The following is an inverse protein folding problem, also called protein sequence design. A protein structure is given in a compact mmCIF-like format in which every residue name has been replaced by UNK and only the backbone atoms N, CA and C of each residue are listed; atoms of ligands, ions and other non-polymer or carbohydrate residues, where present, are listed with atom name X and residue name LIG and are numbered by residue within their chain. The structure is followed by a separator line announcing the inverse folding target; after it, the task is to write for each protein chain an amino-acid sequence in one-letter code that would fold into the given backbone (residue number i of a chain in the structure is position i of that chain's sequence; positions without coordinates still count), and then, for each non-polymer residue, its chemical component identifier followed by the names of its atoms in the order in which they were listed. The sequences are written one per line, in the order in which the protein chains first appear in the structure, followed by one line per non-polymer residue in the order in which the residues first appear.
data_IF_172363911576
#
_entry.id   IF_172363911576
#
_cell.length_a   1.000
_cell.length_b   1.000
_cell.length_c   1.000
_cell.angle_alpha   90.00
_cell.angle_beta   90.00
_cell.angle_gamma   90.00
#
_symmetry.space_group_name_H-M   'P 1'
#
loop_
_entity.id
_entity.type
_entity.pdbx_description
1 polymer ?
#
# COMPACT_ATOMS: atom_id res chain seq x y z
N UNK A 1 42.26 -19.98 0.43
CA UNK A 1 42.02 -19.40 2.10
C UNK A 1 42.08 -17.94 2.10
N UNK A 2 41.54 -17.35 1.30
CA UNK A 2 41.11 -15.45 1.37
C UNK A 2 39.88 -14.74 2.04
N UNK A 3 38.86 -15.92 2.25
CA UNK A 3 37.84 -15.51 2.66
C UNK A 3 37.51 -15.07 4.10
N UNK A 4 37.82 -16.00 4.82
CA UNK A 4 38.14 -15.61 6.46
C UNK A 4 38.84 -14.50 7.34
N UNK A 5 39.67 -14.15 6.29
CA UNK A 5 40.30 -12.49 7.12
C UNK A 5 39.60 -11.27 6.77
N UNK A 6 38.51 -11.12 6.17
CA UNK A 6 37.36 -10.64 5.76
C UNK A 6 36.38 -10.66 6.97
N UNK A 7 35.85 -11.70 7.32
CA UNK A 7 34.51 -11.79 7.95
C UNK A 7 35.50 -11.60 9.75
N UNK A 8 36.55 -11.29 10.16
CA UNK A 8 36.86 -10.91 10.99
C UNK A 8 36.65 -9.56 11.63
N UNK A 9 37.61 -8.42 10.44
CA UNK A 9 38.01 -7.37 10.44
C UNK A 9 36.21 -6.63 10.37
N UNK A 10 35.32 -6.77 9.86
CA UNK A 10 33.66 -6.39 9.95
C UNK A 10 32.81 -6.72 12.01
N UNK A 11 33.81 -7.57 12.14
CA UNK A 11 33.25 -8.10 13.36
C UNK A 11 33.87 -7.25 14.84
N UNK A 12 35.36 -6.60 14.12
CA UNK A 12 35.87 -5.57 15.14
C UNK A 12 35.42 -4.00 15.02
N UNK A 13 34.95 -3.85 13.59
CA UNK A 13 34.01 -2.19 13.66
C UNK A 13 33.06 -2.32 14.27
N UNK A 14 32.50 -3.26 14.71
CA UNK A 14 30.97 -3.43 15.26
C UNK A 14 30.94 -3.52 17.28
N UNK A 15 32.08 -4.19 17.49
CA UNK A 15 32.33 -4.05 19.00
C UNK A 15 32.62 -2.76 19.50
N UNK A 16 33.31 -1.74 18.18
CA UNK A 16 33.91 -0.78 18.75
C UNK A 16 33.14 0.66 19.28
N UNK A 17 32.09 0.41 18.71
CA UNK A 17 30.93 1.62 18.80
C UNK A 17 29.97 1.70 20.28
N UNK A 18 30.22 0.37 20.66
CA UNK A 18 29.28 0.51 21.81
C UNK A 18 29.69 0.67 23.25
N UNK A 19 31.02 0.99 23.36
CA UNK A 19 31.22 1.65 24.34
C UNK A 19 31.59 3.65 24.97
N UNK A 20 30.01 3.95 24.52
CA UNK A 20 30.45 4.93 24.84
C UNK A 20 29.41 5.56 26.41
N UNK A 21 30.18 5.78 27.09
CA UNK A 21 29.73 6.05 28.61
C UNK A 21 28.60 7.20 28.85
N UNK A 22 27.60 7.19 29.10
CA UNK A 22 26.52 7.95 29.51
C UNK A 22 27.05 8.86 30.97
N UNK A 23 27.35 9.82 30.79
CA UNK A 23 27.41 10.25 32.10
C UNK A 23 26.47 10.72 32.65
N UNK A 24 26.12 10.28 34.22
CA UNK A 24 25.16 10.28 35.09
C UNK A 24 25.44 12.05 35.32
N UNK A 25 24.11 12.38 35.76
CA UNK A 25 24.12 13.99 35.92
C UNK A 25 22.99 14.96 35.24
N UNK A 26 21.91 15.43 35.97
CA UNK A 26 21.10 16.27 35.86
C UNK A 26 20.16 16.81 34.60
N UNK A 27 19.03 16.45 34.87
CA UNK A 27 17.96 16.86 34.45
C UNK A 27 18.03 18.59 34.22
N UNK A 28 18.00 19.63 33.06
CA UNK A 28 17.56 20.60 32.81
C UNK A 28 15.88 20.14 32.35
N UNK A 29 14.80 20.31 33.11
CA UNK A 29 13.21 20.29 32.27
C UNK A 29 13.37 21.93 31.24
N UNK A 30 13.91 21.38 29.89
CA UNK A 30 13.75 22.59 29.34
C UNK A 30 12.04 22.50 29.11
N UNK A 31 11.42 23.38 29.35
CA UNK A 31 10.04 23.91 29.06
C UNK A 31 10.08 24.12 27.46
N UNK A 32 9.84 23.82 26.60
CA UNK A 32 9.43 24.10 25.44
C UNK A 32 8.18 24.95 25.33
N UNK A 33 8.57 26.03 25.75
CA UNK A 33 7.37 27.72 25.36
C UNK A 33 7.01 27.16 23.40
N UNK A 34 6.05 26.38 23.64
CA UNK A 34 5.44 26.29 22.17
C UNK A 34 4.89 28.12 21.72
N UNK A 35 5.36 28.71 21.49
CA UNK A 35 4.60 30.20 20.83
C UNK A 35 3.96 29.39 19.51
N UNK A 36 2.80 30.07 19.37
CA UNK A 36 2.83 30.07 17.61
C UNK A 36 3.11 30.62 16.61
N UNK A 37 3.99 30.63 16.27
CA UNK A 37 4.26 31.26 14.91
C UNK A 37 3.21 30.78 13.50
N UNK A 38 2.57 32.09 13.90
CA UNK A 38 1.61 32.13 12.93
C UNK A 38 2.62 32.63 11.42
N UNK A 39 2.21 32.50 10.35
CA UNK A 39 2.69 33.10 8.69
C UNK A 39 3.86 32.60 8.29
N UNK A 40 4.15 32.72 7.07
CA UNK A 40 4.68 32.33 5.65
C UNK A 40 5.29 31.13 5.49
N UNK A 41 4.58 30.36 4.77
CA UNK A 41 4.99 29.79 3.44
C UNK A 41 3.49 28.82 2.95
N UNK A 42 2.95 29.21 2.30
CA UNK A 42 1.23 28.79 1.92
C UNK A 42 1.93 27.43 1.18
N UNK A 43 1.79 26.15 2.15
CA UNK A 43 2.06 25.53 1.38
C UNK A 43 0.16 24.47 2.32
N UNK A 44 -0.49 24.75 0.81
CA UNK A 44 -2.19 24.24 0.92
C UNK A 44 -2.47 23.13 1.52
N UNK A 45 -2.39 22.98 2.61
CA UNK A 45 -3.02 22.00 3.59
C UNK A 45 -4.09 21.24 3.31
N UNK A 46 -3.79 20.50 2.47
CA UNK A 46 -5.43 20.06 1.53
C UNK A 46 -5.21 18.19 1.04
N UNK A 47 -4.10 17.54 2.00
CA UNK A 47 -3.94 16.53 2.20
C UNK A 47 -3.63 15.57 3.30
N UNK A 48 -3.16 15.95 4.62
CA UNK A 48 -3.20 15.48 5.44
C UNK A 48 -3.73 15.64 6.82
N UNK A 49 -5.15 14.44 6.88
CA UNK A 49 -5.63 13.82 7.61
C UNK A 49 -6.99 13.04 7.62
N UNK A 50 -6.97 12.38 6.69
CA UNK A 50 -7.65 11.08 6.82
C UNK A 50 -7.15 10.09 6.80
N UNK A 51 -6.78 9.86 7.78
CA UNK A 51 -6.53 7.83 8.59
C UNK A 51 -7.45 7.13 8.05
N UNK A 52 -6.93 6.85 7.12
CA UNK A 52 -7.52 5.67 6.01
C UNK A 52 -7.69 4.19 6.59
N UNK A 53 -8.93 4.28 7.72
CA UNK A 53 -9.06 3.48 8.01
C UNK A 53 -9.04 2.11 7.03
N UNK A 54 -8.37 1.63 6.02
CA UNK A 54 -9.18 0.45 5.70
C UNK A 54 -9.52 -0.70 6.35
N UNK A 55 -10.85 -0.40 6.16
CA UNK A 55 -12.03 -1.40 6.50
C UNK A 55 -12.42 -2.28 4.92
N UNK A 56 -12.61 -3.58 5.47
CA UNK A 56 -13.20 -4.51 4.83
C UNK A 56 -14.33 -4.21 4.17
N UNK A 57 -15.10 -4.10 2.82
CA UNK A 57 -16.54 -4.12 2.69
C UNK A 57 -16.97 -2.38 2.09
N UNK A 58 -15.49 -2.00 1.64
CA UNK A 58 -15.60 -0.81 0.88
C UNK A 58 -14.39 -1.01 -0.09
N UNK A 59 -14.53 -0.92 -1.27
CA UNK A 59 -14.44 -0.71 -2.41
C UNK A 59 -13.20 0.83 -2.79
N UNK A 60 -12.35 0.82 -2.60
CA UNK A 60 -11.57 2.13 -3.01
C UNK A 60 -10.99 2.41 -3.75
N UNK A 61 -11.21 3.85 -4.73
CA UNK A 61 -11.09 4.40 -5.29
C UNK A 61 -9.97 5.36 -5.53
N UNK A 62 -8.48 4.85 -5.40
CA UNK A 62 -7.24 5.98 -5.77
C UNK A 62 -7.55 6.88 -7.16
N UNK A 63 -7.34 8.19 -6.59
CA UNK A 63 -6.94 8.95 -8.01
C UNK A 63 -5.76 9.20 -8.59
N UNK A 64 -4.97 8.64 -7.91
CA UNK A 64 -3.15 8.42 -8.56
C UNK A 64 -2.63 7.37 -8.01
N UNK A 65 -1.23 7.05 -9.01
CA UNK A 65 -0.39 5.98 -8.72
C UNK A 65 0.04 6.38 -6.98
N UNK A 66 0.44 7.42 -6.80
CA UNK A 66 0.73 7.37 -5.18
C UNK A 66 0.01 6.98 -4.10
N UNK A 67 -1.69 6.99 -4.50
CA UNK A 67 -3.07 6.55 -3.73
C UNK A 67 -2.83 5.37 -3.52
N UNK A 68 -2.73 4.79 -4.68
CA UNK A 68 -2.92 3.71 -5.07
C UNK A 68 -1.33 2.46 -4.15
N UNK A 69 -0.47 2.95 -4.57
CA UNK A 69 0.58 2.43 -3.98
C UNK A 69 0.86 2.70 -2.15
N UNK A 70 0.59 4.08 -1.59
CA UNK A 70 -0.47 4.17 -0.24
C UNK A 70 -0.97 3.01 0.07
N UNK A 71 -2.41 2.83 -0.38
CA UNK A 71 -3.34 1.67 0.33
C UNK A 71 -2.76 0.18 0.04
N UNK A 72 -1.85 -0.46 -1.15
CA UNK A 72 -0.91 -1.31 -1.16
C UNK A 72 -0.13 -1.20 0.07
N UNK A 73 1.18 -0.73 0.17
CA UNK A 73 1.74 -0.26 1.30
C UNK A 73 1.35 -0.45 2.69
N UNK A 74 0.19 0.13 3.07
CA UNK A 74 -0.48 0.22 4.07
C UNK A 74 -1.63 -0.97 4.11
N UNK A 75 -1.82 -1.93 3.40
CA UNK A 75 -2.11 -3.12 3.47
C UNK A 75 -1.03 -4.59 3.75
N UNK A 76 -0.18 -4.14 3.22
CA UNK A 76 1.21 -5.08 3.32
C UNK A 76 1.56 -5.08 4.73
N UNK A 77 1.78 -3.95 5.46
CA UNK A 77 1.88 -3.76 6.98
C UNK A 77 0.51 -4.02 7.74
N UNK A 78 -0.47 -4.24 7.11
CA UNK A 78 -1.79 -5.23 8.43
C UNK A 78 -1.32 -6.63 8.02
N UNK A 79 -1.01 -7.13 6.46
CA UNK A 79 -0.67 -8.32 6.41
C UNK A 79 -1.84 -8.65 5.33
N UNK A 80 -2.75 -7.64 5.27
CA UNK A 80 -3.88 -7.74 4.06
C UNK A 80 -3.95 -8.18 2.81
N UNK A 81 -4.48 -9.07 2.18
CA UNK A 81 -4.61 -8.83 0.48
C UNK A 81 -5.42 -8.09 -0.25
N UNK A 82 -5.02 -7.38 -1.15
CA UNK A 82 -5.58 -6.48 -1.91
C UNK A 82 -5.96 -6.84 -3.13
N UNK A 83 -7.18 -6.60 -3.46
CA UNK A 83 -7.27 -7.14 -5.03
C UNK A 83 -8.09 -5.47 -5.87
N UNK A 84 -7.31 -5.34 -6.82
CA UNK A 84 -7.18 -4.26 -7.94
C UNK A 84 -8.25 -4.81 -9.02
N UNK A 85 -9.36 -4.19 -9.21
CA UNK A 85 -9.85 -4.28 -10.46
C UNK A 85 -9.29 -2.96 -11.77
N UNK A 86 -8.42 -3.03 -12.73
CA UNK A 86 -8.70 -2.14 -13.85
C UNK A 86 -9.61 -2.20 -14.73
N UNK A 87 -10.71 -0.80 -14.87
CA UNK A 87 -11.90 -0.98 -15.04
C UNK A 87 -11.72 0.66 -16.22
N UNK A 88 -12.66 0.87 -16.94
CA UNK A 88 -13.15 2.60 -17.57
C UNK A 88 -14.51 2.40 -17.49
N UNK A 89 -14.80 3.44 -17.42
CA UNK A 89 -16.02 4.26 -17.98
C UNK A 89 -17.25 3.74 -18.81
N UNK A 90 -16.14 3.24 -19.85
CA UNK A 90 -16.97 2.72 -21.10
C UNK A 90 -16.52 0.84 -21.29
N UNK A 91 -16.54 0.31 -20.55
CA UNK A 91 -16.26 -0.78 -20.30
C UNK A 91 -17.51 -1.44 -20.33
N UNK A 92 -17.96 -2.31 -21.22
CA UNK A 92 -19.56 -2.95 -20.65
C UNK A 92 -19.37 -3.79 -20.12
N UNK A 93 -18.40 -4.84 -20.19
CA UNK A 93 -18.07 -6.02 -19.10
C UNK A 93 -17.74 -5.45 -18.01
N UNK A 94 -16.80 -4.41 -17.67
CA UNK A 94 -16.65 -3.97 -16.50
C UNK A 94 -18.07 -3.82 -15.42
N UNK A 95 -18.76 -2.76 -16.28
CA UNK A 95 -20.11 -2.33 -15.35
C UNK A 95 -20.94 -3.62 -15.14
N UNK A 96 -21.03 -4.45 -15.68
CA UNK A 96 -21.78 -5.55 -15.52
C UNK A 96 -20.71 -6.75 -14.15
N UNK A 97 -19.80 -6.67 -14.19
CA UNK A 97 -19.20 -7.26 -13.13
C UNK A 97 -18.60 -6.19 -11.66
N UNK A 98 -18.98 -4.85 -11.86
CA UNK A 98 -19.49 -3.86 -11.08
C UNK A 98 -19.95 -4.59 -9.44
N UNK A 99 -21.37 -4.37 -9.77
CA UNK A 99 -22.18 -4.70 -8.45
C UNK A 99 -21.66 -6.01 -8.09
N UNK A 100 -21.26 -7.54 -8.57
CA UNK A 100 -20.45 -8.73 -7.74
C UNK A 100 -19.59 -8.42 -7.34
N UNK A 101 -18.77 -7.38 -7.83
CA UNK A 101 -17.24 -6.83 -7.24
C UNK A 101 -17.38 -6.35 -6.03
N UNK A 102 -18.70 -5.77 -5.52
CA UNK A 102 -18.83 -4.74 -4.25
C UNK A 102 -19.81 -5.76 -3.77
N UNK A 103 -20.67 -6.72 -3.58
CA UNK A 103 -21.13 -7.86 -3.07
C UNK A 103 -20.08 -8.71 -2.55
N UNK A 104 -18.73 -8.74 -3.45
CA UNK A 104 -17.66 -10.03 -2.83
C UNK A 104 -16.82 -9.10 -1.61
N UNK A 105 -16.53 -7.80 -1.63
CA UNK A 105 -15.83 -6.87 -1.00
C UNK A 105 -16.68 -6.97 0.24
N UNK A 106 -18.08 -6.85 0.40
CA UNK A 106 -19.10 -7.06 1.62
C UNK A 106 -18.55 -8.16 2.24
N UNK A 107 -18.69 -9.11 1.57
CA UNK A 107 -18.35 -10.81 1.99
C UNK A 107 -17.05 -10.89 2.27
N UNK A 108 -15.99 -10.48 1.90
CA UNK A 108 -14.70 -10.42 2.37
C UNK A 108 -13.86 -9.30 3.24
N UNK A 109 -14.53 -8.48 4.31
CA UNK A 109 -13.75 -7.63 5.11
C UNK A 109 -12.54 -7.87 5.50
N UNK A 110 -11.80 -8.90 5.25
CA UNK A 110 -10.37 -8.92 5.56
C UNK A 110 -9.39 -8.63 4.34
N UNK A 111 -9.73 -8.64 3.21
CA UNK A 111 -9.54 -8.13 2.14
C UNK A 111 -9.74 -6.59 1.58
N UNK A 112 -8.61 -6.43 0.93
CA UNK A 112 -8.60 -4.60 0.72
C UNK A 112 -9.57 -4.68 -1.09
N UNK A 113 -10.28 -3.98 -1.42
CA UNK A 113 -10.82 -4.31 -2.98
C UNK A 113 -10.62 -2.72 -3.21
N UNK A 114 -9.80 -2.62 -4.50
CA UNK A 114 -9.57 -1.51 -5.12
C UNK A 114 -10.61 -1.33 -6.43
N UNK A 115 -11.07 -0.21 -7.12
CA UNK A 115 -11.30 -0.35 -8.68
C UNK A 115 -10.33 0.91 -8.95
N UNK A 116 -9.63 0.57 -10.41
CA UNK A 116 -8.78 2.14 -11.12
C UNK A 116 -9.35 2.05 -11.87
N UNK A 117 -10.11 3.18 -11.84
CA UNK A 117 -10.13 3.94 -13.68
C UNK A 117 -8.69 4.07 -14.67
N UNK A 118 -8.66 2.87 -15.63
CA UNK A 118 -7.03 3.45 -16.80
C UNK A 118 -7.34 4.82 -16.97
N UNK A 119 -8.27 5.36 -17.19
CA UNK A 119 -8.30 6.66 -17.96
C UNK A 119 -7.76 7.74 -16.62
N UNK A 120 -8.35 7.54 -15.74
CA UNK A 120 -8.04 8.48 -14.69
C UNK A 120 -6.53 8.27 -14.45
N UNK A 121 -6.22 7.29 -14.06
CA UNK A 121 -4.98 6.63 -13.38
C UNK A 121 -3.89 5.61 -14.38
N UNK A 122 -3.53 6.44 -15.68
CA UNK A 122 -2.72 5.53 -16.81
C UNK A 122 -1.32 5.16 -16.46
N UNK A 123 -0.76 5.56 -15.03
CA UNK A 123 0.49 5.28 -14.55
C UNK A 123 0.32 4.19 -13.76
N UNK A 124 -0.84 3.97 -13.37
CA UNK A 124 -1.06 2.42 -12.61
C UNK A 124 -1.29 1.17 -13.75
N UNK A 125 -2.23 2.11 -14.83
CA UNK A 125 -2.38 0.73 -15.87
C UNK A 125 -1.15 0.43 -16.31
N UNK A 126 -0.23 1.53 -16.72
CA UNK A 126 0.67 1.14 -17.47
C UNK A 126 2.07 0.22 -16.62
N UNK A 127 1.91 0.57 -15.12
CA UNK A 127 3.00 0.07 -14.53
C UNK A 127 2.71 -1.56 -14.04
N UNK A 128 1.31 -1.61 -14.32
CA UNK A 128 1.19 -3.01 -14.01
C UNK A 128 1.09 -3.97 -15.52
N UNK A 129 1.12 -3.29 -16.59
CA UNK A 129 0.77 -3.65 -17.55
C UNK A 129 -0.37 -3.91 -17.93
N UNK A 130 -1.08 -3.44 -17.94
CA UNK A 130 -2.43 -3.60 -18.46
C UNK A 130 -2.69 -3.58 -20.13
N UNK A 131 -3.20 -4.45 -20.32
CA UNK A 131 -3.53 -4.44 -21.96
C UNK A 131 -5.06 -4.76 -22.55
N UNK A 132 -5.80 -5.36 -21.32
CA UNK A 132 -7.37 -5.31 -21.60
C UNK A 132 -8.03 -5.52 -20.04
N UNK A 133 -9.62 -4.98 -21.00
CA UNK A 133 -10.22 -4.71 -19.30
C UNK A 133 -11.23 -5.85 -19.37
N UNK A 134 -12.36 -5.81 -18.02
CA UNK A 134 -11.44 -5.98 -16.71
C UNK A 134 -10.16 -6.75 -16.67
N UNK A 135 -9.06 -6.13 -15.77
CA UNK A 135 -8.19 -6.79 -15.20
C UNK A 135 -7.84 -6.73 -14.07
N UNK A 136 -7.53 -8.08 -13.39
CA UNK A 136 -7.70 -8.27 -11.72
C UNK A 136 -6.36 -8.48 -11.22
N UNK A 137 -5.58 -7.58 -10.38
CA UNK A 137 -4.41 -8.02 -10.09
C UNK A 137 -4.72 -8.47 -8.62
N UNK A 138 -4.40 -9.41 -7.84
CA UNK A 138 -3.69 -10.01 -6.73
C UNK A 138 -2.72 -9.50 -5.75
N UNK A 139 -2.75 -9.03 -4.93
CA UNK A 139 -1.28 -8.55 -3.71
C UNK A 139 -1.48 -8.96 -2.96
N UNK A 140 -0.70 -9.93 -2.31
CA UNK A 140 -0.05 -9.97 -1.30
C UNK A 140 1.36 -9.80 -0.32
N UNK A 141 1.29 -9.06 1.02
CA UNK A 141 2.90 -8.93 1.48
C UNK A 141 3.47 -7.33 0.24
N UNK A 142 2.75 -6.42 -0.68
CA UNK A 142 3.52 -6.43 -1.52
C UNK A 142 3.89 -6.43 -2.91
N UNK A 143 3.64 -7.96 -2.76
CA UNK A 143 3.85 -8.60 -4.03
C UNK A 143 2.70 -8.69 -5.14
N UNK A 144 2.90 -9.02 -6.31
CA UNK A 144 1.65 -9.73 -7.21
C UNK A 144 1.83 -10.90 -6.86
N UNK A 145 0.73 -11.56 -6.82
CA UNK A 145 0.51 -13.43 -6.65
C UNK A 145 0.01 -13.44 -7.57
N UNK A 146 -1.20 -12.90 -8.44
CA UNK A 146 -1.75 -13.26 -9.12
C UNK A 146 -2.26 -11.98 -10.38
N UNK A 147 -2.54 -12.03 -11.44
CA UNK A 147 -3.31 -11.43 -12.97
C UNK A 147 -3.89 -12.29 -13.81
N UNK A 148 -4.88 -11.61 -14.01
CA UNK A 148 -6.24 -12.23 -15.04
C UNK A 148 -6.75 -11.45 -15.88
N UNK A 149 -6.98 -11.09 -16.83
CA UNK A 149 -7.90 -10.38 -17.41
C UNK A 149 -9.20 -11.03 -17.53
N UNK A 150 -10.39 -10.49 -17.62
CA UNK A 150 -11.76 -10.95 -18.06
C UNK A 150 -12.91 -10.58 -17.28
N UNK A 151 -13.64 -10.85 -16.96
CA UNK A 151 -15.04 -10.75 -16.26
C UNK A 151 -15.65 -11.81 -15.36
N UNK A 152 -14.72 -12.29 -14.74
CA UNK A 152 -14.54 -13.91 -13.98
C UNK A 152 -14.57 -13.75 -12.63
N UNK A 153 -15.45 -13.61 -11.71
CA UNK A 153 -16.09 -13.43 -10.44
C UNK A 153 -15.89 -15.10 -9.46
N UNK A 154 -16.10 -16.06 -10.27
CA UNK A 154 -15.50 -17.24 -9.97
C UNK A 154 -14.00 -17.57 -9.64
N UNK A 155 -13.44 -17.19 -10.55
CA UNK A 155 -12.23 -17.27 -11.07
C UNK A 155 -11.61 -16.31 -9.51
N UNK A 156 -11.75 -14.91 -9.69
CA UNK A 156 -11.21 -14.73 -9.05
C UNK A 156 -11.50 -14.75 -7.18
N UNK A 157 -12.82 -14.75 -6.81
CA UNK A 157 -13.33 -15.75 -5.59
C UNK A 157 -12.54 -16.67 -5.23
N UNK A 158 -11.99 -17.58 -5.71
CA UNK A 158 -10.96 -18.64 -6.06
C UNK A 158 -9.86 -18.56 -5.03
N UNK A 159 -9.09 -17.23 -6.46
CA UNK A 159 -7.50 -16.83 -5.87
C UNK A 159 -7.96 -16.12 -4.65
N UNK A 160 -8.59 -15.50 -4.28
CA UNK A 160 -8.60 -15.12 -2.82
C UNK A 160 -8.65 -15.64 -2.09
N UNK A 161 -9.74 -17.05 -1.81
CA UNK A 161 -9.81 -18.08 -0.62
C UNK A 161 -8.22 -18.71 -0.79
N UNK A 162 -7.50 -18.87 -1.91
CA UNK A 162 -6.55 -19.86 -1.93
C UNK A 162 -5.38 -19.12 -1.16
N UNK A 163 -5.34 -17.49 -1.48
CA UNK A 163 -4.53 -16.47 -0.86
C UNK A 163 -4.72 -16.14 0.87
N UNK A 164 -6.08 -15.94 0.86
CA UNK A 164 -6.54 -15.10 2.10
C UNK A 164 -5.57 -16.07 3.61
#
# INVERSE_FOLDING_TARGET
MISTIYFISIIAIIINLATATIPSGANPIIKIKCTPANSLFGVTKKHLGATLSLRGGEVLKPSTLEDLEGIILKASFDGKLVVIDFSATWCGPCKMIEPMYHLLSDQMPDVIFVTVDVDEVAAAARKYSVSAMPTFIVIKKGEVKDKFSGADIPKLTKIIENLS
#
